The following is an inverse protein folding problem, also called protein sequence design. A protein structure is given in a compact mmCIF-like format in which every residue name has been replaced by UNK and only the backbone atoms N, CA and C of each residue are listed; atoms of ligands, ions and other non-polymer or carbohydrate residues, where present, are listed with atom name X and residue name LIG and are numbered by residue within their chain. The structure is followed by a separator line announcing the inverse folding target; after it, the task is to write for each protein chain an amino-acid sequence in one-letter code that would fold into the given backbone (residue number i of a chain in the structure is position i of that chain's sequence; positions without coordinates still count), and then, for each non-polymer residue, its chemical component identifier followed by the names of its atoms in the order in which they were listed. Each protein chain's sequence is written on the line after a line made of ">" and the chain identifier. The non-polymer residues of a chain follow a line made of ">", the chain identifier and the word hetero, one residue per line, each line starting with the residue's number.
data_IF_331069469829
#
_entry.id   IF_331069469829
#
_cell.length_a   1.000
_cell.length_b   1.000
_cell.length_c   1.000
_cell.angle_alpha   90.00
_cell.angle_beta   90.00
_cell.angle_gamma   90.00
#
_symmetry.space_group_name_H-M   'P 1'
#
loop_
_entity.id
_entity.type
_entity.pdbx_description
1 polymer ?
#
# COMPACT_ATOMS: atom_id res chain seq x y z
N UNK A 1 18.65 2.40 3.59
CA UNK A 1 18.42 1.67 2.22
C UNK A 1 19.01 0.28 2.66
N UNK A 2 18.16 -0.41 2.16
CA UNK A 2 18.37 -2.01 1.93
C UNK A 2 19.13 -2.27 0.33
N UNK A 3 20.21 -3.02 0.87
CA UNK A 3 21.06 -3.66 -0.94
C UNK A 3 20.78 -5.25 -0.24
N UNK A 4 20.75 -5.49 0.46
CA UNK A 4 20.88 -7.13 0.40
C UNK A 4 20.29 -7.60 1.58
N UNK A 5 20.19 -9.06 2.37
CA UNK A 5 19.91 -9.67 3.52
C UNK A 5 18.51 -10.05 3.35
N UNK A 6 18.48 -10.64 4.59
CA UNK A 6 17.14 -11.32 4.81
C UNK A 6 16.00 -10.74 5.85
N UNK A 7 15.00 -9.02 6.20
CA UNK A 7 14.74 -8.71 7.50
C UNK A 7 13.36 -8.99 7.57
N UNK A 8 13.03 -9.78 8.79
CA UNK A 8 11.81 -10.42 9.20
C UNK A 8 11.16 -9.32 10.50
N UNK A 9 10.30 -9.01 10.09
CA UNK A 9 9.81 -8.14 11.53
C UNK A 9 8.35 -8.40 11.81
N UNK A 10 7.88 -8.43 12.93
CA UNK A 10 6.86 -8.57 13.11
C UNK A 10 6.61 -7.44 14.83
N UNK A 11 5.35 -7.05 14.46
CA UNK A 11 4.74 -6.10 15.69
C UNK A 11 3.04 -6.72 15.91
N UNK A 12 2.47 -6.24 16.91
CA UNK A 12 1.17 -6.42 17.46
C UNK A 12 0.44 -4.88 18.22
N UNK A 13 1.21 -4.38 18.79
CA UNK A 13 0.80 -3.27 19.22
C UNK A 13 0.46 -1.87 18.08
N UNK A 14 -0.94 -1.58 18.71
CA UNK A 14 -1.52 -0.48 17.65
C UNK A 14 -0.13 0.73 18.00
N UNK A 15 -0.84 1.57 16.42
CA UNK A 15 0.73 2.25 15.61
C UNK A 15 1.92 2.10 15.58
N UNK A 16 2.17 0.11 16.10
CA UNK A 16 3.76 -0.41 15.95
C UNK A 16 3.79 -0.41 14.53
N UNK A 17 4.70 -0.16 13.58
CA UNK A 17 5.52 -0.10 12.18
C UNK A 17 6.42 -1.48 12.36
N UNK A 18 6.24 -2.59 10.90
CA UNK A 18 7.28 -3.13 11.10
C UNK A 18 8.30 -2.16 10.84
N UNK A 19 8.49 -1.49 9.80
CA UNK A 19 9.46 -0.60 9.38
C UNK A 19 9.29 0.64 9.50
N UNK A 20 9.77 1.59 9.92
CA UNK A 20 9.59 3.18 9.89
C UNK A 20 10.50 3.86 10.04
N UNK A 21 10.30 4.81 9.27
CA UNK A 21 11.29 6.16 8.69
C UNK A 21 11.13 7.44 8.56
N UNK A 22 11.79 8.62 9.30
CA UNK A 22 11.52 10.00 9.06
C UNK A 22 11.99 10.67 7.89
N UNK A 23 12.53 9.08 6.75
CA UNK A 23 13.12 9.99 5.64
C UNK A 23 13.19 9.11 4.49
N UNK A 24 13.50 9.41 3.52
CA UNK A 24 13.18 8.11 1.89
C UNK A 24 14.18 6.83 2.66
N UNK A 25 13.15 5.88 2.29
CA UNK A 25 13.46 4.37 1.93
C UNK A 25 13.98 4.21 0.84
N UNK A 26 14.88 3.47 0.51
CA UNK A 26 15.63 3.21 -0.57
C UNK A 26 15.92 1.58 -0.67
N UNK A 27 14.96 0.80 -1.26
CA UNK A 27 15.33 -1.20 -1.39
C UNK A 27 15.71 -1.25 -2.47
N UNK A 28 16.95 -1.72 -3.01
CA UNK A 28 17.92 -2.50 -4.11
C UNK A 28 18.09 -3.78 -4.11
N UNK A 29 17.86 -4.47 -3.46
CA UNK A 29 17.84 -5.81 -3.02
C UNK A 29 17.69 -6.28 -1.57
N UNK A 30 17.68 -7.79 -1.98
CA UNK A 30 17.48 -8.72 -0.31
C UNK A 30 16.14 -8.74 -0.43
N UNK A 31 15.49 -9.36 0.91
CA UNK A 31 14.09 -9.96 1.07
C UNK A 31 13.69 -8.69 2.69
N UNK A 32 12.41 -7.96 2.44
CA UNK A 32 11.71 -7.55 3.52
C UNK A 32 10.71 -8.24 4.15
N UNK A 33 9.88 -8.84 5.03
CA UNK A 33 8.91 -9.51 5.31
C UNK A 33 8.40 -8.73 6.75
N UNK A 34 7.02 -7.89 6.76
CA UNK A 34 6.64 -7.96 8.02
C UNK A 34 5.70 -8.03 7.90
N UNK A 35 5.03 -8.35 9.39
CA UNK A 35 3.86 -8.69 10.02
C UNK A 35 3.16 -8.00 11.00
N UNK A 36 2.18 -7.09 10.56
CA UNK A 36 1.57 -6.16 11.57
C UNK A 36 0.41 -6.06 12.00
N UNK A 37 0.02 -6.21 13.13
CA UNK A 37 -1.23 -7.00 13.84
C UNK A 37 -2.52 -5.68 15.05
N UNK A 38 -0.99 -5.07 15.04
CA UNK A 38 -1.96 -3.59 15.91
C UNK A 38 -2.79 -2.50 15.07
N UNK A 39 -3.75 -2.24 15.21
CA UNK A 39 -4.23 -1.23 14.43
C UNK A 39 -3.58 0.11 14.01
N UNK A 40 -4.05 0.23 13.08
CA UNK A 40 -3.87 1.85 12.11
C UNK A 40 -2.01 1.39 12.51
N UNK A 41 -1.29 0.06 12.24
CA UNK A 41 0.15 -0.20 11.69
C UNK A 41 0.07 -0.18 10.22
N UNK A 42 1.61 0.08 9.88
CA UNK A 42 1.88 -0.04 8.78
C UNK A 42 3.12 -1.26 8.45
N UNK A 43 3.10 -1.75 7.39
CA UNK A 43 4.73 -2.98 7.24
C UNK A 43 5.61 -1.83 6.61
N UNK A 44 5.28 -1.08 6.20
CA UNK A 44 6.58 -0.19 5.74
C UNK A 44 5.90 1.70 6.44
N UNK A 45 6.82 2.58 6.81
CA UNK A 45 5.83 3.70 6.66
C UNK A 45 7.30 4.44 6.52
N UNK A 46 6.97 5.57 5.81
CA UNK A 46 7.84 6.30 5.51
C UNK A 46 7.32 7.82 4.88
N UNK A 47 7.81 8.92 6.07
CA UNK A 47 7.65 10.04 6.12
C UNK A 47 8.34 10.72 4.52
N UNK A 48 9.00 10.56 3.85
CA UNK A 48 9.83 10.65 2.80
C UNK A 48 9.23 9.85 1.96
N UNK A 49 10.20 9.84 0.79
CA UNK A 49 10.03 8.92 -0.80
C UNK A 49 10.20 7.59 -0.61
N UNK A 50 9.63 6.31 -0.77
CA UNK A 50 9.72 4.88 -1.37
C UNK A 50 10.16 4.69 -2.79
N UNK A 51 11.40 4.03 -2.91
CA UNK A 51 12.19 3.72 -4.28
C UNK A 51 12.47 2.30 -4.03
N UNK A 52 11.75 1.48 -4.88
CA UNK A 52 12.17 0.05 -4.82
C UNK A 52 12.87 -0.05 -6.01
N UNK A 53 14.00 -0.70 -6.55
CA UNK A 53 14.65 -0.87 -7.61
C UNK A 53 15.16 -2.43 -7.63
N UNK A 54 14.86 -3.24 -6.99
CA UNK A 54 15.17 -4.73 -7.01
C UNK A 54 14.64 -5.37 -5.53
N UNK A 55 15.24 -6.64 -5.61
CA UNK A 55 14.80 -7.41 -4.04
C UNK A 55 13.41 -8.08 -3.76
N UNK A 56 12.65 -8.30 -2.77
CA UNK A 56 11.53 -8.59 -2.38
C UNK A 56 10.64 -8.31 -0.97
N UNK A 57 9.42 -7.57 -1.56
CA UNK A 57 9.01 -6.97 -0.17
C UNK A 57 7.90 -8.09 0.42
N UNK A 58 7.60 -8.22 1.14
CA UNK A 58 6.37 -8.79 2.00
C UNK A 58 5.67 -8.32 3.02
N UNK A 59 4.47 -7.82 2.97
CA UNK A 59 3.57 -7.54 4.24
C UNK A 59 2.24 -7.67 4.53
N UNK A 60 2.06 -8.07 5.74
CA UNK A 60 0.99 -8.62 5.82
C UNK A 60 0.49 -7.75 7.32
N UNK A 61 -1.10 -7.30 7.36
CA UNK A 61 -1.98 -6.33 8.23
C UNK A 61 -3.41 -7.08 8.32
N UNK A 62 -3.65 -7.25 9.34
CA UNK A 62 -4.83 -7.39 9.64
C UNK A 62 -5.73 -6.72 10.37
N UNK A 63 -5.41 -5.88 11.18
CA UNK A 63 -6.35 -4.62 11.92
C UNK A 63 -7.15 -3.56 11.12
N UNK A 64 -8.13 -3.18 12.09
CA UNK A 64 -8.60 -1.90 11.48
C UNK A 64 -7.91 -0.53 11.61
N UNK A 65 -8.55 0.23 10.83
CA UNK A 65 -7.98 2.12 11.48
C UNK A 65 -7.75 2.31 13.14
N UNK A 66 -6.89 2.89 13.13
CA UNK A 66 -7.21 3.53 14.46
C UNK A 66 -7.59 4.91 14.16
N UNK A 67 -8.73 5.68 15.11
CA UNK A 67 -9.02 7.02 15.40
C UNK A 67 -8.36 7.60 15.98
N UNK A 68 -7.51 9.11 15.63
CA UNK A 68 -6.81 9.85 16.61
C UNK A 68 -6.67 11.15 15.56
N UNK A 69 -6.80 12.24 16.32
CA UNK A 69 -6.47 13.30 15.71
C UNK A 69 -7.81 13.92 14.61
N UNK A 70 -8.70 13.34 15.41
CA UNK A 70 -10.17 13.81 14.47
C UNK A 70 -9.47 12.79 12.47
N UNK A 71 -9.00 11.78 12.25
CA UNK A 71 -8.89 10.88 11.65
C UNK A 71 -8.72 9.51 11.74
N UNK A 72 -8.96 9.01 10.89
CA UNK A 72 -8.77 7.24 10.67
C UNK A 72 -7.62 6.69 9.87
N UNK A 73 -6.45 6.55 10.90
CA UNK A 73 -5.29 6.08 10.34
C UNK A 73 -5.85 4.35 10.36
N UNK A 74 -5.34 4.06 8.59
CA UNK A 74 -5.61 3.00 8.07
C UNK A 74 -4.35 2.05 8.51
N UNK A 75 -4.82 0.56 8.35
CA UNK A 75 -3.31 -0.41 8.38
C UNK A 75 -3.04 -0.09 6.85
N UNK A 76 -1.42 -0.06 6.47
CA UNK A 76 -1.14 -0.44 5.46
C UNK A 76 -0.21 -1.50 5.09
N UNK A 77 -0.25 -2.33 3.99
CA UNK A 77 1.39 -2.25 3.78
C UNK A 77 2.42 -1.79 3.65
N UNK A 78 1.82 -1.11 3.02
CA UNK A 78 3.16 -0.02 2.73
C UNK A 78 2.55 1.97 2.67
N UNK A 79 2.73 2.78 3.49
CA UNK A 79 2.33 3.78 3.44
C UNK A 79 3.54 4.56 3.02
N UNK A 80 3.62 5.68 2.06
CA UNK A 80 4.45 6.87 2.14
C UNK A 80 3.69 8.69 2.42
N UNK A 81 4.95 9.22 2.69
CA UNK A 81 3.95 10.91 2.86
C UNK A 81 4.45 11.60 1.67
N UNK A 82 5.90 10.74 0.98
CA UNK A 82 6.25 11.28 -0.40
C UNK A 82 5.76 10.64 -1.34
N UNK A 83 6.65 10.43 -2.46
CA UNK A 83 6.40 9.26 -3.78
C UNK A 83 6.66 8.18 -3.04
N UNK A 84 6.02 7.11 -4.18
CA UNK A 84 6.26 5.71 -4.05
C UNK A 84 7.02 5.55 -5.68
N UNK A 85 8.03 5.36 -5.92
CA UNK A 85 8.57 4.62 -7.23
C UNK A 85 9.15 3.20 -7.37
N UNK A 86 8.64 2.68 -8.42
CA UNK A 86 9.11 1.46 -8.45
C UNK A 86 9.82 1.05 -9.68
N UNK A 87 10.94 0.72 -9.64
CA UNK A 87 11.87 0.39 -10.59
C UNK A 87 12.40 -0.95 -11.31
N UNK A 88 11.75 -2.04 -10.43
CA UNK A 88 11.42 -3.34 -10.37
C UNK A 88 11.49 -4.22 -8.95
N UNK A 89 12.02 -5.19 -8.68
CA UNK A 89 11.41 -6.08 -7.81
C UNK A 89 10.37 -6.68 -7.84
N UNK A 90 9.95 -7.10 -6.52
CA UNK A 90 8.54 -8.02 -6.64
C UNK A 90 8.22 -7.50 -4.94
N UNK A 91 7.03 -7.31 -5.24
CA UNK A 91 6.13 -6.56 -4.15
C UNK A 91 4.93 -7.32 -3.71
N UNK A 92 4.61 -7.71 -3.02
CA UNK A 92 3.55 -8.66 -2.30
C UNK A 92 2.83 -8.12 -1.10
N UNK A 93 1.71 -7.87 -1.04
CA UNK A 93 0.98 -6.71 0.18
C UNK A 93 -0.28 -7.24 0.39
N UNK A 94 -0.85 -8.01 1.62
CA UNK A 94 -1.94 -8.68 1.87
C UNK A 94 -2.39 -7.34 2.90
N UNK A 95 -3.70 -6.77 2.89
CA UNK A 95 -4.33 -6.41 4.10
C UNK A 95 -6.01 -6.82 4.11
N UNK A 96 -6.19 -7.53 5.29
CA UNK A 96 -7.30 -7.84 5.78
C UNK A 96 -8.35 -7.35 6.61
N UNK A 97 -7.82 -6.56 7.50
CA UNK A 97 -8.69 -5.73 8.33
C UNK A 97 -9.45 -4.40 7.45
N UNK A 98 -10.49 -4.20 7.96
CA UNK A 98 -11.26 -3.32 7.80
C UNK A 98 -10.80 -2.52 7.29
N UNK A 99 -11.27 -1.25 5.94
CA UNK A 99 -10.35 -0.27 5.86
C UNK A 99 -8.58 -0.40 5.47
N UNK A 100 -8.09 -1.69 5.37
CA UNK A 100 -6.80 -1.80 5.12
C UNK A 100 -6.81 -1.78 3.69
N UNK A 101 -4.96 -0.89 3.25
CA UNK A 101 -4.55 -0.36 2.12
C UNK A 101 -3.75 -1.25 1.94
N UNK A 102 -3.66 -2.21 0.75
CA UNK A 102 -2.02 -2.16 0.49
C UNK A 102 -0.96 -1.79 0.28
N UNK A 103 -0.84 -0.49 -0.69
CA UNK A 103 -0.18 0.37 -0.93
C UNK A 103 -0.86 2.14 -0.75
N UNK A 104 -0.62 2.69 0.02
CA UNK A 104 -1.19 4.15 0.50
C UNK A 104 0.29 5.18 0.15
N UNK A 105 -0.23 6.34 -0.54
CA UNK A 105 0.98 7.30 -0.81
C UNK A 105 -0.02 8.54 -0.68
N UNK A 106 0.34 9.85 -0.07
CA UNK A 106 0.09 11.13 0.05
C UNK A 106 0.49 11.84 -1.51
N UNK A 107 1.74 11.01 -2.01
CA UNK A 107 1.54 11.75 -2.96
C UNK A 107 1.77 10.72 -4.07
N UNK A 108 2.22 11.31 -5.16
CA UNK A 108 2.52 9.85 -6.62
C UNK A 108 2.86 8.96 -6.67
N UNK A 109 2.42 7.50 -7.49
CA UNK A 109 2.82 5.81 -7.43
C UNK A 109 2.94 6.00 -8.63
N UNK A 110 4.69 5.87 -9.50
CA UNK A 110 4.75 5.47 -9.96
C UNK A 110 5.70 3.96 -10.31
N UNK A 111 5.16 3.11 -11.15
CA UNK A 111 6.12 1.64 -11.43
C UNK A 111 6.58 1.98 -13.02
N UNK A 112 7.65 1.27 -12.78
CA UNK A 112 8.66 1.48 -13.96
C UNK A 112 8.54 -0.25 -14.81
N UNK A 113 8.61 -1.22 -13.72
CA UNK A 113 8.91 -3.13 -13.77
C UNK A 113 8.67 -3.14 -12.82
N UNK A 114 8.92 -4.54 -12.85
CA UNK A 114 8.88 -5.47 -11.42
C UNK A 114 7.43 -6.25 -11.09
N UNK A 115 6.96 -6.42 -10.11
CA UNK A 115 5.86 -7.54 -10.01
C UNK A 115 5.54 -6.88 -8.74
N UNK A 116 3.93 -6.30 -8.56
CA UNK A 116 3.50 -5.60 -7.62
C UNK A 116 2.10 -6.57 -7.34
N UNK A 117 1.77 -7.05 -6.22
CA UNK A 117 0.54 -7.76 -5.61
C UNK A 117 0.23 -7.42 -5.13
N UNK A 118 -1.13 -7.16 -4.63
CA UNK A 118 -1.97 -6.55 -3.68
C UNK A 118 -3.10 -7.15 -3.41
N UNK A 119 -3.50 -7.91 -2.36
CA UNK A 119 -4.53 -8.54 -1.95
C UNK A 119 -5.18 -7.46 -0.57
N UNK A 120 -6.96 -6.63 -0.60
CA UNK A 120 -7.46 -6.65 0.42
C UNK A 120 -9.03 -6.70 0.39
N UNK A 121 -9.33 -7.32 2.00
CA UNK A 121 -10.31 -8.29 1.89
C UNK A 121 -10.89 -7.54 3.08
N UNK A 122 -10.70 -6.32 3.56
CA UNK A 122 -11.36 -5.82 4.72
C UNK A 122 -12.37 -4.82 4.48
N UNK A 123 -13.35 -4.63 4.83
CA UNK A 123 -14.96 -4.02 4.74
C UNK A 123 -14.33 -2.97 4.68
N UNK A 124 -15.46 -1.76 4.69
CA UNK A 124 -15.50 -0.76 4.80
C UNK A 124 -15.94 -0.20 6.69
N UNK A 125 -14.98 0.36 7.02
CA UNK A 125 -14.84 1.07 8.65
C UNK A 125 -15.70 2.35 8.72
N UNK A 126 -16.30 2.28 9.61
CA UNK A 126 -17.30 3.52 10.05
C UNK A 126 -16.62 3.96 11.36
N UNK A 127 -16.91 5.09 11.80
CA UNK A 127 -16.24 5.47 13.22
C UNK A 127 -17.20 7.29 13.22
N UNK A 128 -18.22 7.33 13.83
CA UNK A 128 -18.69 8.64 13.61
C UNK A 128 -19.36 8.99 12.52
N UNK A 129 -19.03 10.31 12.37
CA UNK A 129 -18.90 10.30 10.68
C UNK A 129 -17.92 10.20 9.52
N UNK A 130 -17.05 9.97 10.11
CA UNK A 130 -15.72 9.75 9.69
C UNK A 130 -15.85 8.13 8.54
N UNK A 131 -15.01 8.12 7.51
CA UNK A 131 -15.15 6.20 7.13
C UNK A 131 -14.05 6.41 6.37
N UNK A 132 -13.70 4.91 5.94
CA UNK A 132 -13.10 4.80 5.23
C UNK A 132 -13.21 3.36 4.72
N UNK A 133 -12.69 3.09 3.47
CA UNK A 133 -12.95 1.58 2.56
C UNK A 133 -11.61 0.93 1.98
N UNK A 134 -11.40 0.19 1.73
CA UNK A 134 -10.14 -0.69 1.66
C UNK A 134 -9.58 -0.80 -0.11
N UNK A 135 -8.63 -0.21 0.16
CA UNK A 135 -8.04 -0.01 -1.57
C UNK A 135 -6.58 -0.89 -1.93
N UNK A 136 -6.68 -1.59 -2.87
CA UNK A 136 -5.21 -2.24 -3.10
C UNK A 136 -4.45 -1.20 -3.40
N UNK A 137 -4.28 -0.32 -4.05
CA UNK A 137 -3.80 1.12 -3.99
C UNK A 137 -4.74 1.98 -4.12
N UNK A 138 -3.58 2.99 -3.31
CA UNK A 138 -4.07 4.70 -3.49
C UNK A 138 -3.22 5.64 -3.77
N UNK A 139 -3.38 6.24 -4.15
CA UNK A 139 -2.46 7.79 -4.40
C UNK A 139 -2.81 8.87 -4.47
N UNK A 140 -2.40 10.01 -3.49
CA UNK A 140 -3.72 11.16 -3.27
C UNK A 140 -3.16 11.80 -4.56
N UNK A 141 -2.00 11.49 -5.11
CA UNK A 141 -1.33 12.49 -6.25
C UNK A 141 -1.55 11.33 -7.81
N UNK A 142 -0.77 11.81 -8.85
CA UNK A 142 -1.14 10.81 -10.19
C UNK A 142 -0.14 8.98 -9.72
N UNK A 143 -1.49 8.28 -10.30
CA UNK A 143 -0.70 6.66 -10.51
C UNK A 143 0.10 6.66 -12.19
N UNK A 144 0.81 6.04 -12.19
CA UNK A 144 1.01 6.26 -13.28
C UNK A 144 1.96 4.47 -13.77
N UNK A 145 1.47 3.77 -14.51
CA UNK A 145 2.00 2.34 -14.98
C UNK A 145 2.71 2.20 -16.17
N UNK A 146 4.30 2.39 -15.93
CA UNK A 146 4.72 2.27 -17.09
C UNK A 146 5.33 1.10 -17.99
N UNK A 147 5.16 -0.09 -16.74
CA UNK A 147 5.03 -1.47 -17.28
C UNK A 147 5.66 -2.09 -16.07
N UNK A 148 5.96 -3.48 -16.39
CA UNK A 148 5.72 -4.36 -14.86
C UNK A 148 4.28 -5.33 -15.44
N UNK A 149 4.45 -6.05 -14.38
CA UNK A 149 3.26 -6.70 -13.57
C UNK A 149 2.23 -6.28 -12.16
N UNK A 150 1.28 -5.76 -12.55
CA UNK A 150 0.41 -5.00 -11.50
C UNK A 150 -0.72 -6.04 -11.10
N UNK A 151 -0.79 -6.80 -10.26
CA UNK A 151 -2.14 -7.66 -10.02
C UNK A 151 -2.75 -7.36 -8.34
N UNK A 152 -4.11 -6.47 -8.48
CA UNK A 152 -5.08 -6.56 -7.62
C UNK A 152 -5.80 -6.58 -6.98
N UNK A 153 -5.88 -6.86 -6.05
CA UNK A 153 -7.61 -7.57 -5.46
C UNK A 153 -8.24 -7.05 -4.31
N UNK A 154 -9.28 -6.84 -4.69
CA UNK A 154 -9.89 -5.58 -3.32
C UNK A 154 -11.05 -6.21 -3.70
N UNK A 155 -11.49 -7.26 -2.29
CA UNK A 155 -12.92 -7.84 -2.51
C UNK A 155 -13.55 -7.69 -1.27
N UNK A 156 -13.71 -6.50 0.09
CA UNK A 156 -13.85 -6.38 0.96
C UNK A 156 -15.08 -5.85 1.14
N UNK A 157 -15.95 -5.49 -0.05
CA UNK A 157 -17.13 -5.29 -0.09
C UNK A 157 -17.34 -3.72 -1.12
N UNK A 158 -18.49 -2.71 -0.24
CA UNK A 158 -18.26 -1.47 -1.00
C UNK A 158 -16.99 -0.98 -0.37
N UNK A 159 -17.15 0.11 -1.63
CA UNK A 159 -16.01 1.15 -1.45
C UNK A 159 -14.46 0.34 -1.73
N UNK A 160 -14.35 -1.29 -2.12
CA UNK A 160 -13.23 -1.50 -2.13
C UNK A 160 -13.07 -1.53 -3.19
N UNK A 161 -12.01 -0.68 -4.03
CA UNK A 161 -11.25 -0.15 -5.23
C UNK A 161 -9.65 -0.99 -5.33
N UNK A 162 -9.41 -1.19 -6.60
CA UNK A 162 -8.11 -1.71 -6.98
C UNK A 162 -6.97 -0.68 -6.66
N UNK A 163 -7.05 0.14 -7.69
CA UNK A 163 -6.38 1.17 -8.32
C UNK A 163 -6.79 2.51 -7.96
N UNK A 164 -6.94 3.35 -7.10
CA UNK A 164 -7.28 5.11 -6.93
C UNK A 164 -5.68 5.87 -6.99
N UNK A 165 -6.28 6.60 -7.89
CA UNK A 165 -5.89 7.86 -7.53
C UNK A 165 -6.58 9.19 -7.14
N UNK A 166 -6.37 10.28 -6.88
CA UNK A 166 -6.98 11.18 -6.60
C UNK A 166 -6.38 12.54 -7.45
N UNK A 167 -6.16 12.10 -8.62
CA UNK A 167 -5.99 12.79 -9.55
C UNK A 167 -5.69 12.34 -10.83
N UNK A 168 -4.78 12.22 -11.55
CA UNK A 168 -4.61 10.93 -13.10
C UNK A 168 -3.86 9.50 -12.82
N UNK A 169 -4.77 9.30 -13.60
CA UNK A 169 -4.50 7.45 -13.93
C UNK A 169 -4.00 7.05 -14.97
N UNK A 170 -2.99 6.78 -15.03
CA UNK A 170 -2.04 6.65 -16.33
C UNK A 170 -1.34 5.00 -17.02
N UNK A 171 -1.85 4.86 -17.92
CA UNK A 171 -0.99 3.07 -18.56
C UNK A 171 -0.33 3.31 -19.70
N UNK A 172 0.72 3.68 -19.67
CA UNK A 172 1.54 3.46 -20.81
C UNK A 172 1.85 2.06 -21.31
N UNK A 173 2.49 1.11 -20.68
CA UNK A 173 2.55 -0.17 -20.70
C UNK A 173 2.29 -1.32 -19.50
N UNK A 174 2.69 -2.12 -20.00
CA UNK A 174 2.72 -3.60 -18.80
C UNK A 174 1.88 -4.51 -18.59
N UNK A 175 1.35 -5.41 -17.81
CA UNK A 175 0.36 -6.19 -17.76
C UNK A 175 -0.57 -6.25 -16.13
N UNK A 176 -2.13 -5.47 -16.62
CA UNK A 176 -2.59 -5.00 -15.15
C UNK A 176 -3.74 -6.14 -15.55
N UNK A 177 -4.17 -7.21 -13.98
CA UNK A 177 -4.95 -7.79 -13.84
C UNK A 177 -5.68 -7.64 -12.22
N UNK A 178 -7.15 -6.73 -12.35
CA UNK A 178 -7.69 -6.31 -11.29
C UNK A 178 -9.00 -7.25 -11.07
N UNK A 179 -9.05 -7.51 -9.55
CA UNK A 179 -10.60 -8.24 -9.13
C UNK A 179 -10.69 -7.37 -8.23
N UNK A 180 -12.08 -6.90 -8.08
CA UNK A 180 -12.55 -5.92 -7.14
C UNK A 180 -14.07 -5.82 -6.69
N UNK A 181 -14.89 -5.27 -5.59
CA UNK A 181 -16.36 -5.79 -5.51
C UNK A 181 -16.28 -4.46 -6.00
N UNK A 182 -16.29 -3.01 -6.15
CA UNK A 182 -16.26 -1.81 -6.50
C UNK A 182 -14.83 -1.69 -7.76
N UNK A 183 -14.64 -0.31 -7.58
CA UNK A 183 -13.91 0.30 -9.17
C UNK A 183 -12.41 -0.57 -8.74
N UNK A 184 -12.49 -1.26 -10.25
CA UNK A 184 -10.83 -1.78 -10.53
C UNK A 184 -9.99 -0.90 -10.67
N UNK A 185 -10.25 0.55 -11.32
CA UNK A 185 -9.21 1.36 -11.38
C UNK A 185 -10.41 2.63 -11.69
N UNK A 186 -9.77 3.58 -10.46
CA UNK A 186 -10.77 4.93 -10.27
C UNK A 186 -9.67 5.96 -10.38
N UNK A 187 -9.81 7.19 -10.95
CA UNK A 187 -9.00 8.19 -10.91
C UNK A 187 -10.07 9.37 -10.49
N UNK A 188 -10.28 10.28 -9.75
CA UNK A 188 -11.18 11.35 -9.00
C UNK A 188 -10.51 12.27 -8.45
N UNK A 189 -11.18 13.40 -8.55
CA UNK A 189 -10.70 15.13 -8.41
C UNK A 189 -11.38 15.06 -6.51
#
# INVERSE_FOLDING_TARGET
>A
TMTGGFVKVATTADKAHGFKSELDVIISGGALQAEVTGAGSKGISCNGNLTVSGGKITAFTSQKPLYEDDDLSSCAGIKCDGDIVIEGGEIALQSTGAAGKGMNCDGSITIHDGTVKVITTGTQYVYGKLDSSAKAMKAEGALTINGGTVLVRATGGEGSEGIESKSVLTVNDGMIAALCYDDCMNASN
#
